data_IF_236525946111
#
_entry.id   IF_236525946111
#
_cell.length_a   1.000
_cell.length_b   1.000
_cell.length_c   1.000
_cell.angle_alpha   90.00
_cell.angle_beta   90.00
_cell.angle_gamma   90.00
#
_symmetry.space_group_name_H-M   'P 1'
#
loop_
_entity.id
_entity.type
_entity.pdbx_description
1 polymer ?
#
# COMPACT_ATOMS: atom_id res chain seq x y z
N UNK A 1 48.22 -42.71 23.40
CA UNK A 1 47.48 -43.64 23.40
C UNK A 1 46.13 -43.74 24.44
N UNK A 2 44.99 -43.62 23.69
CA UNK A 2 43.33 -44.00 23.93
C UNK A 2 43.54 -44.71 24.80
N UNK A 3 42.73 -44.85 25.77
CA UNK A 3 41.03 -45.41 25.36
C UNK A 3 39.81 -44.61 26.05
N UNK A 4 38.79 -44.69 25.44
CA UNK A 4 37.32 -43.89 25.80
C UNK A 4 36.40 -44.96 26.39
N UNK A 5 35.62 -44.36 27.38
CA UNK A 5 34.59 -45.27 28.06
C UNK A 5 32.96 -44.60 28.80
N UNK A 6 32.04 -45.06 27.97
CA UNK A 6 31.14 -43.94 28.22
C UNK A 6 30.09 -44.55 29.25
N UNK A 7 29.31 -43.91 29.86
CA UNK A 7 28.28 -44.28 29.84
C UNK A 7 27.60 -43.31 31.35
N UNK A 8 26.35 -42.03 31.03
CA UNK A 8 25.18 -42.13 31.71
C UNK A 8 24.67 -42.26 32.97
N UNK A 9 23.82 -41.76 33.70
CA UNK A 9 22.55 -41.46 33.61
C UNK A 9 22.70 -40.04 34.84
N UNK A 10 22.27 -38.72 34.50
CA UNK A 10 20.74 -38.49 34.59
C UNK A 10 19.68 -38.53 35.60
N UNK A 11 19.51 -38.28 36.48
CA UNK A 11 18.17 -37.62 37.49
C UNK A 11 17.74 -36.26 37.44
N UNK A 12 16.50 -36.49 37.63
CA UNK A 12 15.69 -35.17 37.03
C UNK A 12 14.77 -34.98 38.67
N UNK A 13 15.24 -33.52 39.05
CA UNK A 13 14.51 -33.46 40.22
C UNK A 13 13.47 -32.05 39.82
N UNK A 14 12.58 -32.58 40.33
CA UNK A 14 10.57 -31.65 40.00
C UNK A 14 10.71 -30.15 40.30
N UNK A 15 9.70 -29.62 39.63
CA UNK A 15 8.63 -28.44 40.16
C UNK A 15 7.89 -28.17 39.59
N UNK A 16 6.73 -27.87 40.01
CA UNK A 16 5.12 -27.72 39.68
C UNK A 16 5.06 -26.11 38.98
N UNK A 17 4.17 -26.32 37.90
CA UNK A 17 3.58 -25.10 37.55
C UNK A 17 2.48 -24.73 36.47
N UNK A 18 0.99 -24.84 36.90
CA UNK A 18 -0.30 -24.93 36.16
C UNK A 18 -0.40 -23.37 35.70
N UNK A 19 0.25 -22.93 34.67
CA UNK A 19 -0.45 -21.71 33.73
C UNK A 19 -0.56 -21.57 32.41
N UNK A 20 -1.73 -21.45 31.63
CA UNK A 20 -1.99 -21.31 30.34
C UNK A 20 -1.38 -20.51 29.92
N UNK A 21 -0.54 -20.32 28.92
CA UNK A 21 0.14 -19.24 28.21
C UNK A 21 -0.12 -19.00 26.61
N UNK A 22 -1.10 -18.95 26.44
CA UNK A 22 -1.87 -18.67 25.49
C UNK A 22 -0.39 -17.52 25.14
N UNK A 23 0.17 -17.88 24.28
CA UNK A 23 1.18 -16.38 23.37
C UNK A 23 0.89 -16.58 22.16
N UNK A 24 -0.33 -15.79 22.00
CA UNK A 24 -0.99 -14.72 20.72
C UNK A 24 0.52 -14.43 20.23
N UNK A 25 1.24 -15.30 18.92
CA UNK A 25 1.76 -14.53 18.48
C UNK A 25 0.53 -13.26 16.83
N UNK A 26 0.61 -12.18 18.08
CA UNK A 26 0.28 -11.66 17.44
C UNK A 26 1.86 -10.90 16.48
N UNK A 27 2.12 -10.54 14.95
CA UNK A 27 2.78 -10.45 14.50
C UNK A 27 2.50 -9.28 14.85
N UNK A 28 3.14 -8.17 14.84
CA UNK A 28 3.04 -6.57 14.76
C UNK A 28 2.98 -6.27 13.51
N UNK A 29 2.06 -5.77 12.79
CA UNK A 29 1.81 -5.59 11.68
C UNK A 29 2.78 -3.91 11.94
N UNK A 30 3.28 -3.92 11.80
CA UNK A 30 4.01 -2.33 11.92
C UNK A 30 3.44 -1.38 10.62
N UNK A 31 2.56 -0.70 11.50
CA UNK A 31 2.02 0.72 10.53
C UNK A 31 2.99 1.11 8.89
N UNK A 32 2.86 0.37 8.37
CA UNK A 32 3.49 0.85 6.67
C UNK A 32 3.09 2.54 6.51
N UNK A 33 3.58 3.55 6.97
CA UNK A 33 3.62 4.70 6.88
C UNK A 33 3.02 5.14 5.99
N UNK A 34 1.27 4.81 5.25
CA UNK A 34 1.26 4.92 4.05
C UNK A 34 1.58 6.66 3.68
N UNK A 35 2.37 7.27 3.07
CA UNK A 35 2.96 8.56 2.34
C UNK A 35 2.27 8.63 1.43
N UNK A 36 1.46 9.94 1.36
CA UNK A 36 0.70 10.27 0.47
C UNK A 36 1.62 11.66 -0.29
N UNK A 37 1.46 11.73 -1.43
CA UNK A 37 2.21 12.95 -2.49
C UNK A 37 0.61 13.54 -2.63
N UNK A 38 0.54 14.80 -2.76
CA UNK A 38 -0.63 15.60 -3.53
C UNK A 38 -0.10 15.55 -4.96
N UNK A 39 -0.90 15.15 -5.65
CA UNK A 39 -0.76 15.38 -7.22
C UNK A 39 -1.60 16.17 -7.72
N UNK A 40 -2.71 17.04 -6.51
CA UNK A 40 -3.77 18.00 -7.39
C UNK A 40 -3.29 18.81 -8.70
N UNK A 41 -2.09 19.56 -7.96
CA UNK A 41 -1.81 20.42 -9.27
C UNK A 41 -1.23 19.82 -10.40
N UNK A 42 -0.74 18.51 -10.81
CA UNK A 42 -0.63 17.97 -11.97
C UNK A 42 -1.22 17.36 -12.31
N UNK A 43 -2.32 16.65 -11.63
CA UNK A 43 -3.68 16.22 -12.09
C UNK A 43 -4.93 16.96 -12.58
N UNK A 44 -4.60 18.30 -12.13
CA UNK A 44 -5.57 19.56 -12.91
C UNK A 44 -5.36 20.16 -13.85
N UNK A 45 -4.21 19.62 -14.62
CA UNK A 45 -3.77 20.02 -15.58
C UNK A 45 -4.29 19.03 -16.95
N UNK A 46 -4.61 17.75 -16.85
CA UNK A 46 -5.03 17.03 -17.27
C UNK A 46 -6.91 17.05 -17.33
N UNK A 47 -7.28 18.13 -16.47
CA UNK A 47 -8.59 18.00 -16.23
C UNK A 47 -9.01 19.01 -17.60
N UNK A 48 -9.97 18.72 -18.55
CA UNK A 48 -11.09 19.42 -19.58
C UNK A 48 -12.28 18.94 -19.29
N UNK A 49 -12.99 20.23 -19.91
CA UNK A 49 -14.41 20.48 -19.57
C UNK A 49 -15.14 19.63 -18.73
N UNK A 50 -14.78 19.70 -17.50
CA UNK A 50 -15.03 19.73 -16.24
C UNK A 50 -14.58 17.84 -16.08
N UNK A 51 -14.31 17.18 -16.68
CA UNK A 51 -13.70 15.49 -17.54
C UNK A 51 -12.26 15.65 -16.45
N UNK A 52 -11.99 14.67 -16.08
CA UNK A 52 -10.49 13.95 -16.03
C UNK A 52 -10.38 12.62 -16.85
N UNK A 53 -9.46 12.60 -17.67
CA UNK A 53 -9.42 11.38 -18.58
C UNK A 53 -7.84 11.21 -18.52
N UNK A 54 -7.46 10.14 -18.25
CA UNK A 54 -5.79 9.39 -18.54
C UNK A 54 -6.68 8.14 -18.42
N UNK A 55 -5.28 7.62 -19.89
CA UNK A 55 -5.19 6.90 -20.62
C UNK A 55 -4.40 5.59 -19.56
N UNK A 56 -4.61 4.02 -19.93
CA UNK A 56 -4.75 2.77 -19.16
C UNK A 56 -2.86 2.92 -19.56
N UNK A 57 -1.74 3.53 -19.43
CA UNK A 57 -0.32 3.70 -18.34
C UNK A 57 -0.42 4.21 -17.24
N UNK A 58 1.14 3.52 -16.88
CA UNK A 58 1.62 4.04 -15.34
C UNK A 58 1.79 5.31 -15.63
N UNK A 59 0.79 5.86 -14.22
CA UNK A 59 0.91 7.03 -14.04
C UNK A 59 2.15 8.12 -13.73
N UNK A 60 2.76 7.56 -13.69
CA UNK A 60 4.53 8.19 -13.74
C UNK A 60 5.06 8.05 -14.76
N UNK A 61 4.70 7.70 -15.84
CA UNK A 61 4.53 8.43 -17.10
C UNK A 61 4.18 9.83 -17.67
N UNK A 62 3.94 10.35 -16.80
CA UNK A 62 2.47 11.41 -16.76
C UNK A 62 3.34 12.89 -16.39
N UNK A 63 2.79 13.85 -17.13
CA UNK A 63 3.57 15.14 -16.72
C UNK A 63 3.47 15.30 -15.38
N UNK A 64 3.99 15.67 -14.17
CA UNK A 64 4.24 15.94 -13.32
C UNK A 64 3.96 15.24 -12.35
N UNK A 65 4.02 13.82 -12.67
CA UNK A 65 3.91 12.39 -11.58
C UNK A 65 5.32 11.40 -11.44
N UNK A 66 5.39 10.74 -10.38
CA UNK A 66 6.36 10.07 -10.71
C UNK A 66 5.93 8.50 -9.76
N UNK A 67 6.70 7.74 -9.42
CA UNK A 67 6.27 6.81 -8.43
C UNK A 67 6.78 6.42 -7.34
N UNK A 68 6.17 6.71 -5.93
CA UNK A 68 6.00 6.74 -4.53
C UNK A 68 7.11 5.76 -4.23
N UNK A 69 7.00 4.35 -4.88
CA UNK A 69 7.13 2.87 -4.50
C UNK A 69 8.51 2.80 -4.97
N UNK A 70 9.22 3.70 -5.76
CA UNK A 70 10.95 3.46 -5.96
C UNK A 70 11.56 3.80 -4.85
N UNK A 71 12.38 2.64 -4.15
CA UNK A 71 12.97 2.75 -3.37
C UNK A 71 14.73 2.60 -3.98
N UNK A 72 15.80 3.35 -3.26
CA UNK A 72 17.13 3.36 -3.55
C UNK A 72 17.67 1.82 -3.89
N UNK A 73 17.07 0.80 -3.25
CA UNK A 73 17.40 -0.71 -3.35
C UNK A 73 17.13 -1.61 -4.37
N UNK A 74 16.13 -0.84 -5.60
CA UNK A 74 15.48 -1.25 -6.67
C UNK A 74 16.35 -0.98 -7.60
N UNK A 75 17.12 -1.67 -8.26
CA UNK A 75 17.91 -1.20 -9.72
C UNK A 75 16.87 -1.25 -11.00
N UNK A 76 17.32 -0.28 -11.68
CA UNK A 76 17.21 0.23 -13.10
C UNK A 76 16.24 -1.06 -13.56
N UNK A 77 16.77 -2.93 -13.56
CA UNK A 77 15.47 -3.43 -13.94
C UNK A 77 14.46 -4.24 -13.25
N UNK A 78 15.08 -3.76 -11.33
CA UNK A 78 13.33 -4.13 -10.71
C UNK A 78 12.19 -2.92 -11.23
N UNK A 79 12.56 -1.86 -11.44
CA UNK A 79 11.95 -0.46 -11.69
C UNK A 79 10.93 -1.09 -12.90
N UNK A 80 11.78 -2.23 -13.97
CA UNK A 80 10.51 -2.53 -15.20
C UNK A 80 9.83 -3.82 -14.60
N UNK A 81 10.46 -4.31 -13.73
CA UNK A 81 9.69 -5.50 -13.03
C UNK A 81 8.24 -5.09 -12.17
N UNK A 82 7.41 -3.95 -12.04
CA UNK A 82 6.81 -3.67 -10.91
C UNK A 82 5.81 -5.05 -10.36
N UNK A 83 6.20 -6.26 -10.93
CA UNK A 83 5.93 -7.66 -10.24
C UNK A 83 6.36 -7.84 -8.97
N UNK A 84 7.29 -7.36 -8.72
CA UNK A 84 8.78 -7.85 -7.68
C UNK A 84 8.77 -6.89 -6.48
N UNK A 85 7.94 -5.59 -6.36
CA UNK A 85 7.56 -4.52 -5.46
C UNK A 85 6.18 -5.27 -4.56
N UNK A 86 6.66 -5.60 -3.19
CA UNK A 86 5.43 -5.86 -2.70
C UNK A 86 4.16 -4.77 -2.39
N UNK A 87 4.17 -3.57 -2.72
CA UNK A 87 3.78 -2.34 -3.00
C UNK A 87 3.79 -1.66 -4.15
N UNK A 88 2.33 -1.50 -4.67
CA UNK A 88 2.16 -0.47 -5.96
C UNK A 88 1.29 0.73 -5.56
N UNK A 89 2.14 1.94 -6.52
CA UNK A 89 1.37 3.21 -5.77
C UNK A 89 -0.02 2.87 -6.29
N UNK A 90 -1.30 3.64 -6.21
CA UNK A 90 -2.38 3.88 -6.05
C UNK A 90 -2.59 5.55 -6.14
N UNK A 91 -3.26 5.92 -7.48
CA UNK A 91 -3.86 6.80 -7.29
C UNK A 91 -5.24 7.57 -6.72
N UNK A 92 -5.46 7.93 -5.50
CA UNK A 92 -6.67 8.57 -4.76
C UNK A 92 -6.98 9.77 -5.63
N UNK A 93 -8.29 9.79 -5.74
CA UNK A 93 -8.95 11.10 -6.47
C UNK A 93 -9.89 11.69 -5.48
N UNK A 94 -10.67 12.58 -4.98
CA UNK A 94 -11.29 13.41 -3.97
C UNK A 94 -12.07 14.54 -5.32
N UNK A 95 -13.20 14.75 -5.48
CA UNK A 95 -13.79 15.44 -6.53
C UNK A 95 -15.10 15.81 -6.24
N UNK A 96 -16.14 17.11 -6.76
CA UNK A 96 -16.69 17.52 -6.73
C UNK A 96 -17.52 17.44 -8.24
N UNK A 97 -18.89 17.14 -7.98
CA UNK A 97 -19.75 16.87 -9.85
C UNK A 97 -20.92 17.12 -9.04
N UNK A 98 -21.38 18.08 -10.35
CA UNK A 98 -22.81 18.54 -9.52
C UNK A 98 -23.95 18.61 -8.17
N UNK A 99 -22.38 19.41 -7.36
CA UNK A 99 -22.70 19.75 -5.88
C UNK A 99 -22.49 19.07 -5.59
N UNK A 100 -22.29 17.42 -5.47
CA UNK A 100 -21.70 16.36 -4.92
C UNK A 100 -20.48 15.95 -4.60
N UNK A 101 -19.79 15.32 -3.48
CA UNK A 101 -18.48 14.96 -3.07
C UNK A 101 -18.45 13.31 -3.62
N UNK A 102 -17.57 12.90 -4.74
CA UNK A 102 -17.04 11.63 -4.91
C UNK A 102 -15.46 11.47 -4.54
N UNK A 103 -15.59 10.19 -3.80
CA UNK A 103 -14.26 9.55 -4.47
C UNK A 103 -13.91 8.17 -4.90
N UNK A 104 -12.85 7.95 -5.59
CA UNK A 104 -12.31 6.86 -6.16
C UNK A 104 -10.85 6.61 -5.99
N UNK A 105 -10.43 5.45 -6.13
CA UNK A 105 -9.42 4.87 -6.02
C UNK A 105 -8.67 3.99 -7.53
N UNK A 106 -7.26 4.28 -7.83
CA UNK A 106 -7.03 4.06 -9.34
C UNK A 106 -5.78 3.20 -9.08
N UNK A 107 -5.66 2.18 -10.06
CA UNK A 107 -4.11 1.37 -10.01
C UNK A 107 -3.24 2.38 -10.88
N UNK A 108 -2.25 2.01 -10.71
CA UNK A 108 -0.97 2.95 -11.37
C UNK A 108 -1.52 2.81 -13.08
N UNK A 109 -1.14 1.65 -13.59
CA UNK A 109 -1.90 1.73 -14.85
C UNK A 109 -3.75 1.65 -15.23
N UNK A 110 -4.46 1.72 -14.15
CA UNK A 110 -5.64 2.17 -14.57
C UNK A 110 -6.12 3.23 -15.16
N UNK A 111 -6.78 3.11 -16.15
CA UNK A 111 -7.68 4.41 -17.29
C UNK A 111 -7.92 4.96 -15.74
N UNK A 112 -8.37 6.05 -15.69
CA UNK A 112 -9.39 7.49 -15.14
C UNK A 112 -9.98 7.92 -16.32
N UNK A 113 -11.55 7.50 -15.32
CA UNK A 113 -12.61 8.67 -16.08
C UNK A 113 -13.27 9.04 -15.28
N UNK A 114 -13.43 10.29 -14.97
CA UNK A 114 -14.24 10.90 -14.09
C UNK A 114 -15.04 12.21 -14.77
N UNK A 115 -16.77 12.31 -14.43
CA UNK A 115 -16.86 11.64 -13.62
C UNK A 115 -16.98 10.00 -13.87
N UNK A 116 -16.74 9.58 -12.30
CA UNK A 116 -16.81 7.63 -12.76
C UNK A 116 -18.25 7.60 -12.18
N UNK A 117 -18.56 6.62 -12.31
CA UNK A 117 -20.14 5.76 -12.18
C UNK A 117 -19.62 4.58 -11.59
N UNK A 118 -18.63 4.58 -10.87
CA UNK A 118 -17.66 3.74 -10.06
C UNK A 118 -17.24 4.12 -8.53
N UNK A 119 -17.48 6.05 -8.43
CA UNK A 119 -17.09 6.20 -7.60
C UNK A 119 -18.03 6.40 -6.11
N UNK A 120 -17.39 6.71 -5.09
CA UNK A 120 -18.19 6.21 -3.71
C UNK A 120 -19.04 7.77 -3.64
N UNK A 121 -19.81 7.72 -3.64
CA UNK A 121 -20.55 8.89 -3.36
C UNK A 121 -20.49 9.70 -1.26
N UNK A 122 -19.71 10.79 -1.32
CA UNK A 122 -19.62 10.85 -0.23
C UNK A 122 -20.52 12.26 0.69
N UNK A 123 -21.10 13.06 -0.37
CA UNK A 123 -22.08 13.67 0.62
C UNK A 123 -22.21 14.93 -0.40
N UNK A 124 -23.16 16.11 -0.15
CA UNK A 124 -22.78 17.78 -0.71
C UNK A 124 -21.97 18.39 -0.06
N UNK A 125 -21.87 19.03 -1.27
CA UNK A 125 -20.18 19.70 -1.22
C UNK A 125 -20.63 20.52 0.09
N UNK A 126 -19.88 20.95 1.17
CA UNK A 126 -19.53 21.63 2.00
C UNK A 126 -19.83 21.21 3.47
N UNK A 127 -20.84 19.74 3.45
CA UNK A 127 -20.97 18.70 4.60
C UNK A 127 -20.10 17.18 4.86
N UNK A 128 -19.23 17.55 4.32
CA UNK A 128 -18.13 16.39 3.90
C UNK A 128 -16.77 16.59 4.66
N UNK A 129 -16.41 16.02 5.94
CA UNK A 129 -15.65 16.64 6.64
C UNK A 129 -14.08 15.77 6.29
#
# INVERSE_FOLDING_TARGET
MREQGLNREIDDDAEMGSRDKISQREAEAEPLEQSWIDVTVPLRFFVKDGALALNSSSKAGLLGFYNPCVREDLTIADARSSANSAVKPLLYVRYAYDGQVFEATFDDDQAVSLPSQYACAMGPVGCVY
#
